data_IF_733613283960
#
_entry.id   IF_733613283960
#
_cell.length_a   1.000
_cell.length_b   1.000
_cell.length_c   1.000
_cell.angle_alpha   90.00
_cell.angle_beta   90.00
_cell.angle_gamma   90.00
#
_symmetry.space_group_name_H-M   'P 1'
#
loop_
_entity.id
_entity.type
_entity.pdbx_description
1 polymer ?
#
# COMPACT_ATOMS: atom_id res chain seq x y z
N UNK A 1 17.30 -23.91 -37.95
CA UNK A 1 16.07 -23.02 -37.96
C UNK A 1 15.25 -23.44 -36.86
N UNK A 2 15.20 -22.98 -35.56
CA UNK A 2 13.77 -22.67 -34.96
C UNK A 2 13.93 -21.12 -34.56
N UNK A 3 13.34 -20.40 -34.81
CA UNK A 3 13.06 -19.00 -34.16
C UNK A 3 12.33 -19.18 -33.38
N UNK A 4 13.09 -18.98 -31.30
CA UNK A 4 11.54 -18.39 -30.59
C UNK A 4 11.19 -16.99 -30.33
N UNK A 5 9.89 -17.23 -29.79
CA UNK A 5 8.88 -15.42 -30.16
C UNK A 5 9.59 -14.60 -29.75
N UNK A 6 9.99 -13.55 -30.36
CA UNK A 6 10.61 -12.38 -29.99
C UNK A 6 9.57 -11.82 -29.86
N UNK A 7 8.43 -11.40 -28.69
CA UNK A 7 7.67 -11.16 -28.20
C UNK A 7 8.35 -9.72 -27.73
N UNK A 8 7.88 -9.13 -29.12
CA UNK A 8 7.66 -6.57 -29.14
C UNK A 8 6.97 -7.00 -27.79
N UNK A 9 7.52 -6.49 -26.45
CA UNK A 9 6.38 -5.98 -24.99
C UNK A 9 5.70 -4.78 -26.18
N UNK A 10 4.80 -4.55 -26.44
CA UNK A 10 4.15 -3.37 -26.51
C UNK A 10 3.71 -3.14 -25.02
N UNK A 11 4.18 -1.96 -25.17
CA UNK A 11 3.94 -1.02 -23.67
C UNK A 11 2.64 -0.54 -23.76
N UNK A 12 1.60 -0.69 -23.12
CA UNK A 12 0.52 -0.23 -22.98
C UNK A 12 0.12 1.37 -22.29
N UNK A 13 -0.84 1.80 -23.11
CA UNK A 13 -1.22 3.34 -23.15
C UNK A 13 -0.36 3.63 -21.44
N UNK A 14 -1.32 3.13 -20.33
CA UNK A 14 -1.04 3.51 -19.09
C UNK A 14 0.37 3.13 -18.75
N UNK A 15 1.68 2.45 -19.24
CA UNK A 15 3.32 2.72 -19.58
C UNK A 15 3.39 4.09 -19.62
N UNK A 16 2.64 4.42 -21.42
CA UNK A 16 3.33 5.55 -21.80
C UNK A 16 2.98 7.06 -21.12
N UNK A 17 1.54 7.08 -20.40
CA UNK A 17 1.22 8.40 -19.68
C UNK A 17 2.17 8.00 -18.62
N UNK A 18 2.76 7.04 -17.98
CA UNK A 18 3.39 7.02 -16.65
C UNK A 18 4.75 7.17 -16.86
N UNK A 19 5.26 6.57 -17.84
CA UNK A 19 6.59 7.26 -18.05
C UNK A 19 6.78 8.44 -18.39
N UNK A 20 6.19 9.70 -18.92
CA UNK A 20 5.62 10.90 -18.91
C UNK A 20 5.58 11.59 -17.69
N UNK A 21 4.82 11.19 -16.75
CA UNK A 21 4.77 11.46 -15.39
C UNK A 21 6.16 11.38 -14.41
N UNK A 22 6.54 10.48 -15.29
CA UNK A 22 8.14 9.92 -14.34
C UNK A 22 9.45 10.58 -15.01
N UNK A 23 9.39 10.85 -16.39
CA UNK A 23 10.07 12.07 -16.93
C UNK A 23 9.78 13.64 -16.53
N UNK A 24 8.64 13.89 -16.51
CA UNK A 24 8.45 15.05 -15.75
C UNK A 24 9.04 15.25 -14.32
N UNK A 25 8.21 14.58 -13.65
CA UNK A 25 9.02 14.44 -12.09
C UNK A 25 11.09 14.34 -11.90
N UNK A 26 11.23 13.50 -12.94
CA UNK A 26 12.85 13.48 -13.02
C UNK A 26 13.56 14.63 -13.62
N UNK A 27 12.69 15.56 -14.62
CA UNK A 27 12.99 17.00 -15.14
C UNK A 27 12.98 18.06 -13.99
N UNK A 28 12.44 17.31 -12.97
CA UNK A 28 11.83 18.75 -11.74
C UNK A 28 12.78 18.27 -10.73
N UNK A 29 13.73 17.52 -10.63
CA UNK A 29 13.89 17.05 -9.02
C UNK A 29 14.63 17.65 -8.64
N UNK A 30 15.64 19.14 -9.14
CA UNK A 30 16.49 19.89 -8.67
C UNK A 30 15.40 21.05 -7.99
N UNK A 31 14.17 21.21 -8.82
CA UNK A 31 13.28 22.02 -7.89
C UNK A 31 12.37 21.24 -6.75
N UNK A 32 11.91 19.65 -7.12
CA UNK A 32 11.29 19.24 -5.64
C UNK A 32 12.16 19.18 -5.07
N UNK A 33 13.61 18.47 -4.57
CA UNK A 33 14.40 18.56 -3.78
C UNK A 33 14.22 19.23 -2.87
N UNK A 34 13.50 18.58 -1.23
CA UNK A 34 13.46 19.39 -0.31
C UNK A 34 12.37 19.79 -0.02
N UNK A 35 11.08 19.90 -0.90
CA UNK A 35 9.88 20.36 -0.92
C UNK A 35 8.50 19.22 -0.68
N UNK A 36 7.63 19.34 -0.17
CA UNK A 36 6.67 18.63 0.31
C UNK A 36 6.01 18.43 -1.09
N UNK A 37 5.72 17.81 -1.58
CA UNK A 37 5.03 17.88 -3.09
C UNK A 37 3.61 17.16 -2.47
N UNK A 38 2.51 17.80 -2.96
CA UNK A 38 1.21 17.28 -2.68
C UNK A 38 0.89 16.57 -4.34
N UNK A 39 1.12 15.37 -4.33
CA UNK A 39 0.31 14.53 -5.70
C UNK A 39 -1.20 14.41 -6.10
N UNK A 40 -2.13 14.81 -6.31
CA UNK A 40 -3.50 14.95 -7.22
C UNK A 40 -3.19 13.97 -8.40
N UNK A 41 -4.05 12.68 -8.43
CA UNK A 41 -4.40 11.92 -9.30
C UNK A 41 -6.09 10.90 -9.20
N UNK A 42 -6.37 11.51 -10.33
CA UNK A 42 -7.77 10.66 -10.14
C UNK A 42 -8.03 9.62 -10.68
N UNK A 43 -6.95 8.74 -10.89
CA UNK A 43 -6.47 7.37 -11.70
C UNK A 43 -7.24 6.27 -10.86
N UNK A 44 -8.21 5.80 -10.96
CA UNK A 44 -8.70 5.01 -10.41
C UNK A 44 -8.01 3.32 -9.60
N UNK A 45 -6.60 3.57 -10.72
CA UNK A 45 -5.75 2.21 -10.47
C UNK A 45 -4.68 2.81 -9.09
N UNK A 46 -5.41 3.55 -7.74
CA UNK A 46 -4.13 4.11 -6.84
C UNK A 46 -3.34 3.10 -6.29
N UNK A 47 -3.64 1.60 -6.45
CA UNK A 47 -3.46 0.17 -6.22
C UNK A 47 -2.21 0.10 -7.05
N UNK A 48 -2.69 0.13 -8.28
CA UNK A 48 -1.85 0.15 -9.42
C UNK A 48 -0.54 1.19 -9.31
N UNK A 49 -1.03 2.30 -9.12
CA UNK A 49 0.12 3.68 -8.92
C UNK A 49 0.63 3.07 -7.40
N UNK A 50 0.49 2.57 -6.57
CA UNK A 50 1.58 2.38 -5.34
C UNK A 50 2.17 1.06 -5.94
N UNK A 51 1.66 -0.10 -6.10
CA UNK A 51 2.00 -1.21 -7.00
C UNK A 51 3.22 -0.89 -8.14
N UNK A 52 3.06 -0.01 -8.62
CA UNK A 52 4.45 -0.07 -9.68
C UNK A 52 5.49 0.06 -9.17
N UNK A 53 6.54 -1.04 -9.87
CA UNK A 53 7.82 -0.78 -9.47
C UNK A 53 8.37 0.47 -9.33
N UNK A 54 8.10 1.63 -9.48
CA UNK A 54 8.44 2.93 -8.86
C UNK A 54 8.11 3.89 -8.69
N UNK A 55 7.33 3.36 -7.60
CA UNK A 55 6.79 3.81 -6.07
C UNK A 55 7.14 3.18 -5.09
N UNK A 56 6.39 2.20 -5.12
CA UNK A 56 6.43 1.19 -3.82
C UNK A 56 6.42 -0.40 -4.05
N UNK A 57 5.73 -0.08 -5.02
CA UNK A 57 6.18 -2.00 -5.69
C UNK A 57 7.01 -2.35 -6.12
N UNK A 58 7.15 -3.79 -6.67
CA UNK A 58 6.12 -4.71 -7.00
C UNK A 58 5.47 -5.16 -5.55
N UNK A 59 4.41 -4.99 -4.73
CA UNK A 59 4.36 -5.88 -3.53
C UNK A 59 4.39 -6.90 -3.46
N UNK A 60 4.75 -7.92 -2.45
CA UNK A 60 4.80 -9.61 -3.20
C UNK A 60 3.65 -10.19 -2.05
N UNK A 61 2.80 -9.42 -1.34
CA UNK A 61 2.20 -10.20 -0.44
C UNK A 61 0.86 -9.28 0.09
N UNK A 62 -0.39 -9.62 -0.15
CA UNK A 62 -1.59 -9.00 0.25
C UNK A 62 -1.64 -9.44 1.86
N UNK A 63 -1.17 -8.81 3.09
CA UNK A 63 -1.35 -9.54 4.33
C UNK A 63 -3.13 -9.90 5.07
N UNK A 64 -3.69 -8.87 4.57
CA UNK A 64 -5.06 -8.66 5.00
C UNK A 64 -6.44 -8.35 3.91
N UNK A 65 -6.52 -9.64 3.50
CA UNK A 65 -6.99 -10.02 2.13
C UNK A 65 -8.12 -11.72 2.43
N UNK A 66 -9.32 -11.96 1.30
CA UNK A 66 -9.76 -12.65 1.02
C UNK A 66 -9.91 -13.40 -0.74
N UNK A 67 -10.63 -14.54 -1.01
CA UNK A 67 -10.81 -14.84 -2.39
C UNK A 67 -11.79 -13.63 -2.98
N UNK A 68 -12.40 -12.76 -1.90
CA UNK A 68 -12.95 -11.65 -2.79
C UNK A 68 -12.42 -10.24 -3.32
N UNK A 69 -11.18 -9.95 -2.34
CA UNK A 69 -11.23 -8.31 -1.84
C UNK A 69 -9.66 -8.73 -2.27
N UNK A 70 -8.81 -9.82 -2.29
CA UNK A 70 -7.26 -9.54 -2.20
C UNK A 70 -6.73 -9.03 -3.57
N UNK A 71 -5.31 -8.08 -3.58
CA UNK A 71 -5.02 -7.41 -4.38
C UNK A 71 -3.74 -7.83 -5.23
N UNK A 72 -3.22 -8.81 -4.40
CA UNK A 72 -2.46 -9.54 -5.20
C UNK A 72 -2.13 -11.36 -5.15
N UNK A 73 -1.49 -11.97 -5.77
CA UNK A 73 -1.90 -13.28 -6.23
C UNK A 73 -1.50 -14.12 -4.83
N UNK A 74 -0.67 -13.60 -4.47
CA UNK A 74 0.09 -13.97 -2.80
C UNK A 74 -0.67 -13.37 -1.66
N UNK A 75 -1.07 -13.61 -0.64
CA UNK A 75 -2.25 -13.18 0.45
C UNK A 75 -2.54 -14.32 1.30
N UNK A 76 -2.60 -13.99 2.48
CA UNK A 76 -2.84 -14.17 4.04
C UNK A 76 -4.24 -14.47 4.44
N UNK A 77 -4.88 -14.81 4.25
CA UNK A 77 -6.50 -14.58 5.08
C UNK A 77 -6.94 -15.02 6.48
N UNK A 78 -8.20 -14.21 7.25
CA UNK A 78 -8.14 -14.59 8.92
C UNK A 78 -8.80 -15.80 8.61
N UNK A 79 -9.27 -16.37 7.84
CA UNK A 79 -10.02 -17.67 7.71
C UNK A 79 -8.91 -18.39 6.39
N UNK A 80 -9.10 -19.86 6.80
CA UNK A 80 -8.45 -20.69 5.02
C UNK A 80 -9.35 -20.29 4.42
N UNK A 81 -9.25 -20.33 3.00
CA UNK A 81 -9.95 -20.10 2.05
C UNK A 81 -8.88 -20.92 0.81
N UNK A 82 -9.73 -20.87 -0.65
CA UNK A 82 -9.05 -21.68 -1.18
C UNK A 82 -7.80 -21.48 -2.14
N UNK A 83 -7.63 -19.84 -1.99
CA UNK A 83 -6.40 -19.25 -2.66
C UNK A 83 -5.75 -18.49 -1.98
N UNK A 84 -5.57 -19.04 -0.40
CA UNK A 84 -4.60 -17.93 0.35
C UNK A 84 -3.67 -18.90 0.45
N UNK A 85 -2.29 -18.33 0.68
CA UNK A 85 -1.00 -18.90 0.76
C UNK A 85 -1.21 -18.88 2.79
N UNK A 86 -1.92 -18.63 3.52
CA UNK A 86 -2.13 -19.42 4.94
C UNK A 86 -3.68 -18.54 5.15
N UNK A 87 -3.28 -19.19 6.70
CA UNK A 87 -4.55 -18.70 7.97
C UNK A 87 -3.77 -17.32 8.55
N UNK A 88 -4.57 -16.50 8.94
CA UNK A 88 -4.01 -15.59 10.03
C UNK A 88 -2.67 -15.30 9.78
N UNK A 89 -2.14 -13.70 9.28
CA UNK A 89 -1.10 -13.02 9.12
C UNK A 89 0.17 -13.24 9.82
N UNK A 90 -0.33 -13.02 11.50
CA UNK A 90 0.04 -12.64 12.64
C UNK A 90 1.18 -13.83 12.93
N UNK A 91 1.20 -15.14 11.96
CA UNK A 91 1.73 -16.54 11.87
C UNK A 91 2.40 -16.62 11.75
N UNK A 92 3.22 -15.61 11.05
CA UNK A 92 4.74 -15.86 9.98
C UNK A 92 5.08 -14.06 10.08
N UNK A 93 6.58 -14.47 9.93
CA UNK A 93 7.44 -13.55 9.93
C UNK A 93 7.19 -12.57 8.28
N UNK A 94 6.80 -11.33 8.88
CA UNK A 94 6.74 -10.40 7.33
C UNK A 94 8.11 -9.75 6.67
N UNK A 95 9.33 -10.29 7.90
CA UNK A 95 10.54 -9.90 6.83
C UNK A 95 10.97 -10.37 5.62
N UNK A 96 11.72 -9.67 5.03
CA UNK A 96 12.11 -9.66 3.36
C UNK A 96 11.15 -9.99 2.56
N UNK A 97 10.02 -9.98 2.20
CA UNK A 97 8.94 -9.40 1.76
C UNK A 97 8.58 -8.28 1.41
N UNK A 98 8.00 -7.41 0.75
CA UNK A 98 7.47 -6.35 0.58
C UNK A 98 5.93 -6.35 0.48
N UNK A 99 5.44 -5.76 1.40
CA UNK A 99 4.02 -6.25 2.05
C UNK A 99 2.58 -5.02 1.95
N UNK A 100 1.81 -5.82 1.56
CA UNK A 100 1.09 -4.80 1.09
C UNK A 100 0.10 -5.12 2.22
N UNK A 101 -0.49 -3.77 3.47
CA UNK A 101 -1.06 -4.05 4.41
C UNK A 101 -2.46 -3.20 4.03
N UNK A 102 -3.86 -3.65 4.22
CA UNK A 102 -4.61 -3.17 4.60
C UNK A 102 -5.58 -3.89 5.80
N UNK A 103 -5.36 -3.82 6.76
CA UNK A 103 -5.67 -4.42 7.68
C UNK A 103 -7.56 -3.77 8.29
N UNK A 104 -8.19 -4.86 9.09
CA UNK A 104 -9.49 -4.11 9.79
C UNK A 104 -8.93 -2.95 11.08
N UNK A 105 -9.40 -1.91 11.17
CA UNK A 105 -8.98 -0.82 11.68
C UNK A 105 -8.76 -1.29 12.98
N UNK A 106 -9.61 -1.60 13.39
CA UNK A 106 -9.28 -2.29 14.78
C UNK A 106 -7.60 -3.28 15.04
N UNK A 107 -6.94 -3.70 14.08
CA UNK A 107 -5.94 -4.07 14.10
C UNK A 107 -4.45 -3.15 13.47
N UNK A 108 -5.01 -2.24 13.27
CA UNK A 108 -3.71 -1.23 12.58
C UNK A 108 -2.63 -1.06 13.97
N UNK A 109 -3.11 -1.24 15.62
CA UNK A 109 -1.88 -0.80 16.14
C UNK A 109 -1.10 -2.55 16.36
N UNK A 110 -1.90 -3.12 16.04
CA UNK A 110 -1.25 -4.57 16.02
C UNK A 110 -0.52 -4.73 14.99
N UNK A 111 -0.71 -4.59 13.59
CA UNK A 111 0.04 -4.50 12.87
C UNK A 111 1.30 -3.83 12.82
N UNK A 112 1.38 -2.22 13.61
CA UNK A 112 2.28 -1.91 13.54
C UNK A 112 3.59 -2.03 14.88
N UNK A 113 2.92 -2.63 15.75
CA UNK A 113 3.28 -3.50 16.65
C UNK A 113 4.58 -4.36 15.82
N UNK A 114 3.41 -5.21 15.18
CA UNK A 114 3.90 -6.71 15.07
C UNK A 114 5.33 -6.43 13.27
N UNK A 115 5.08 -5.70 12.22
CA UNK A 115 5.84 -4.83 11.68
C UNK A 115 7.14 -4.90 12.49
N UNK A 116 6.97 -3.88 13.29
CA UNK A 116 8.32 -3.60 14.40
C UNK A 116 9.29 -4.97 14.66
N UNK A 117 8.19 -5.47 14.89
CA UNK A 117 9.01 -7.00 16.17
C UNK A 117 9.35 -7.87 14.91
N UNK A 118 9.03 -7.64 13.81
CA UNK A 118 9.48 -8.82 12.47
C UNK A 118 10.78 -8.28 11.54
N UNK A 119 10.70 -6.76 11.85
CA UNK A 119 11.87 -5.82 11.14
C UNK A 119 10.85 -6.23 9.60
N UNK A 120 9.41 -5.61 9.39
CA UNK A 120 9.20 -5.64 8.24
C UNK A 120 9.28 -4.31 7.07
N UNK A 121 8.65 -4.48 5.85
CA UNK A 121 8.79 -3.15 5.22
C UNK A 121 7.31 -3.32 4.41
N UNK A 122 6.84 -2.16 3.94
CA UNK A 122 5.86 -2.54 2.99
C UNK A 122 4.76 -1.36 3.19
N UNK A 123 3.71 -1.01 2.45
CA UNK A 123 2.66 -0.44 2.48
C UNK A 123 1.67 -0.60 3.33
N UNK A 124 1.58 0.31 4.53
CA UNK A 124 0.17 0.25 5.36
C UNK A 124 -0.79 1.24 5.10
N UNK A 125 -2.21 0.60 4.62
CA UNK A 125 -3.24 1.49 4.48
C UNK A 125 -4.34 2.14 5.61
N UNK A 126 -4.60 3.00 5.79
CA UNK A 126 -5.43 3.18 6.90
C UNK A 126 -5.86 4.62 7.24
N UNK A 127 -7.30 4.83 7.69
CA UNK A 127 -7.57 6.43 8.34
C UNK A 127 -6.81 7.63 8.86
N UNK A 128 -7.06 8.59 8.28
CA UNK A 128 -6.19 9.62 8.66
C UNK A 128 -7.19 9.67 10.19
N UNK A 129 -6.72 9.28 11.24
CA UNK A 129 -8.07 9.53 12.19
C UNK A 129 -6.70 9.74 13.59
N UNK A 130 -6.61 11.17 13.81
CA UNK A 130 -5.43 11.74 14.61
C UNK A 130 -6.21 11.31 16.45
N UNK A 131 -6.91 10.70 16.54
CA UNK A 131 -7.53 10.55 18.09
C UNK A 131 -7.90 8.85 17.91
N UNK A 132 -7.40 8.10 17.15
CA UNK A 132 -7.11 6.89 16.96
C UNK A 132 -5.67 6.26 17.97
N UNK A 133 -5.84 4.98 18.44
CA UNK A 133 -5.32 4.34 19.40
C UNK A 133 -4.10 3.92 18.26
N UNK A 134 -4.00 3.72 17.11
CA UNK A 134 -2.90 3.58 16.31
C UNK A 134 -1.66 4.86 16.05
N UNK A 135 -2.50 6.07 15.72
CA UNK A 135 -2.08 7.36 15.63
C UNK A 135 -0.97 7.68 16.39
N UNK A 136 -0.72 7.79 17.91
CA UNK A 136 0.90 8.10 18.68
C UNK A 136 1.75 7.26 18.19
N UNK A 137 1.80 5.48 17.91
CA UNK A 137 2.09 5.07 17.41
C UNK A 137 3.18 5.37 16.05
N UNK A 138 2.44 6.21 15.10
CA UNK A 138 3.00 6.58 13.72
C UNK A 138 3.69 7.78 13.96
N UNK A 139 2.70 9.24 14.73
CA UNK A 139 2.63 10.23 14.96
C UNK A 139 3.13 10.45 16.57
N UNK A 140 3.85 10.30 17.15
CA UNK A 140 3.75 10.74 18.82
C UNK A 140 3.78 11.62 19.54
N UNK A 141 4.50 12.72 18.69
CA UNK A 141 4.20 14.37 18.81
C UNK A 141 3.53 15.07 18.38
N UNK A 142 2.41 14.43 17.78
CA UNK A 142 1.21 15.45 16.84
C UNK A 142 1.97 15.86 15.79
N UNK A 143 3.30 15.85 15.76
CA UNK A 143 3.81 16.37 14.82
C UNK A 143 4.85 15.52 13.79
N UNK A 144 4.68 15.17 12.80
CA UNK A 144 5.32 14.51 11.81
C UNK A 144 5.51 13.13 11.85
N UNK A 145 5.72 12.31 10.85
CA UNK A 145 5.82 11.00 11.29
C UNK A 145 7.43 10.18 11.57
N UNK A 146 7.27 9.14 12.91
CA UNK A 146 8.62 8.15 13.13
C UNK A 146 8.87 8.16 11.80
N UNK A 147 10.51 8.03 12.13
CA UNK A 147 11.74 8.01 11.38
C UNK A 147 11.58 6.72 10.12
N UNK A 148 10.77 5.34 10.49
CA UNK A 148 10.23 4.29 10.00
C UNK A 148 9.78 4.91 8.34
N UNK A 149 8.61 6.07 8.99
CA UNK A 149 7.35 6.59 7.80
C UNK A 149 8.68 7.23 6.96
N UNK A 150 8.98 6.17 5.32
CA UNK A 150 9.74 7.02 4.73
C UNK A 150 8.64 7.53 3.39
N UNK A 151 7.41 7.45 3.00
CA UNK A 151 6.67 8.15 2.32
C UNK A 151 5.06 7.86 2.86
N UNK A 152 4.59 8.84 2.17
CA UNK A 152 3.02 8.92 2.63
C UNK A 152 2.28 9.78 1.57
N UNK A 153 1.55 8.96 1.10
CA UNK A 153 0.41 9.01 -0.15
C UNK A 153 -1.05 9.50 0.69
N UNK A 154 -1.99 10.16 0.05
CA UNK A 154 -3.06 10.49 0.35
C UNK A 154 -3.89 9.99 -0.54
N UNK A 155 -5.18 9.30 -0.10
CA UNK A 155 -5.71 7.92 -1.36
C UNK A 155 -7.53 8.98 -1.29
N UNK A 156 -7.62 9.01 -2.65
CA UNK A 156 -8.84 9.49 -3.08
C UNK A 156 -9.73 8.62 -2.12
N UNK A 157 -10.70 9.68 -1.98
CA UNK A 157 -12.39 9.47 -0.83
C UNK A 157 -13.11 8.61 -1.68
N UNK A 158 -13.01 9.19 -3.27
CA UNK A 158 -14.02 8.36 -3.63
C UNK A 158 -14.51 6.72 -3.98
N UNK A 159 -15.64 6.28 -3.64
CA UNK A 159 -15.91 5.46 -3.69
C UNK A 159 -15.42 3.82 -4.81
N UNK A 160 -15.27 4.50 -6.09
CA UNK A 160 -14.77 4.03 -7.22
C UNK A 160 -13.16 3.56 -6.91
N UNK A 161 -12.64 3.81 -6.26
CA UNK A 161 -11.25 3.66 -6.13
C UNK A 161 -11.31 2.51 -4.76
N UNK A 162 -12.56 1.76 -4.25
CA UNK A 162 -12.38 0.86 -3.13
C UNK A 162 -13.48 -0.39 -3.85
N UNK A 163 -12.79 -1.46 -3.23
CA UNK A 163 -13.79 -2.75 -3.96
C UNK A 163 -14.94 -3.04 -2.33
N UNK A 164 -16.14 -2.68 -2.51
CA UNK A 164 -17.28 -3.30 -1.66
C UNK A 164 -16.85 -5.24 -1.07
N UNK A 165 -16.72 -4.76 -0.16
CA UNK A 165 -16.84 -5.96 0.81
C UNK A 165 -17.84 -6.76 0.80
N UNK A 166 -18.28 -8.22 0.77
CA UNK A 166 -19.42 -9.08 0.87
C UNK A 166 -20.38 -8.59 2.01
N UNK A 167 -21.39 -8.37 1.46
CA UNK A 167 -22.68 -8.33 2.36
C UNK A 167 -22.84 -6.79 2.66
N UNK A 168 -22.54 -5.71 1.78
CA UNK A 168 -22.94 -4.23 1.87
C UNK A 168 -22.82 -3.35 2.93
N UNK A 169 -22.16 -3.95 4.29
CA UNK A 169 -22.13 -3.51 5.05
C UNK A 169 -21.00 -2.72 5.24
N UNK A 170 -19.80 -2.79 4.62
CA UNK A 170 -18.57 -1.71 4.45
C UNK A 170 -19.14 -0.59 4.24
N UNK A 171 -18.34 0.15 5.01
CA UNK A 171 -18.30 1.61 4.14
C UNK A 171 -16.92 2.02 2.96
N UNK A 172 -16.29 1.31 2.58
CA UNK A 172 -15.30 0.69 1.61
C UNK A 172 -16.08 0.37 0.52
N UNK A 173 -16.21 1.19 -1.25
CA UNK A 173 -16.13 0.59 -2.07
C UNK A 173 -18.13 1.09 -2.59
N UNK A 174 -19.05 1.62 -1.02
CA UNK A 174 -20.31 1.37 -1.08
C UNK A 174 -20.96 3.18 -1.39
N UNK A 175 -20.24 4.01 -0.79
CA UNK A 175 -19.90 5.17 -0.38
C UNK A 175 -18.80 6.01 -0.25
N UNK A 176 -19.07 7.29 -0.61
CA UNK A 176 -17.33 7.79 -0.91
C UNK A 176 -17.57 7.78 0.55
N UNK A 177 -16.11 8.02 0.60
CA UNK A 177 -15.23 7.88 2.10
C UNK A 177 -15.44 9.34 2.91
N UNK A 178 -16.24 9.51 3.65
CA UNK A 178 -16.21 11.30 4.73
C UNK A 178 -15.08 11.40 5.53
N UNK A 179 -13.98 10.51 5.39
CA UNK A 179 -12.61 10.46 6.17
C UNK A 179 -11.97 10.31 5.22
N UNK A 180 -10.44 10.98 4.89
CA UNK A 180 -9.43 10.51 4.15
C UNK A 180 -8.53 9.13 4.78
N UNK A 181 -7.71 8.71 4.16
CA UNK A 181 -7.43 7.41 3.82
C UNK A 181 -5.83 7.72 3.59
N UNK A 182 -4.90 7.06 4.27
CA UNK A 182 -3.24 7.19 3.81
C UNK A 182 -2.54 6.06 3.64
N UNK A 183 -2.19 5.94 2.42
CA UNK A 183 -0.95 4.93 2.55
C UNK A 183 0.51 5.32 2.68
N UNK A 184 1.05 4.65 4.31
CA UNK A 184 2.05 4.99 4.50
C UNK A 184 3.41 4.01 3.71
N UNK A 185 4.41 4.15 3.76
CA UNK A 185 5.31 3.12 3.17
C UNK A 185 6.45 3.34 4.53
N UNK A 186 6.38 2.05 5.29
CA UNK A 186 6.81 1.80 6.81
C UNK A 186 8.19 0.86 6.14
N UNK A 187 8.96 1.29 6.78
CA UNK A 187 10.72 0.08 7.34
C UNK A 187 11.12 0.33 8.48
N UNK A 188 10.90 -1.14 9.23
CA UNK A 188 11.30 -1.09 10.68
C UNK A 188 12.50 -1.94 10.31
N UNK A 189 14.00 -1.65 10.17
CA UNK A 189 14.94 -1.94 10.10
C UNK A 189 15.42 -2.64 11.37
N UNK A 190 16.69 -3.75 11.59
CA UNK A 190 17.21 -4.08 13.00
C UNK A 190 18.10 -3.23 13.23
N UNK A 191 18.35 -3.02 14.54
CA UNK A 191 19.62 -1.80 15.04
C UNK A 191 20.59 -2.42 14.38
N UNK A 192 21.28 -1.79 13.54
CA UNK A 192 22.74 -1.92 13.24
C UNK A 192 23.55 -1.06 14.29
N UNK A 193 24.04 -1.78 14.96
CA UNK A 193 24.84 -1.49 16.26
C UNK A 193 26.44 -1.06 15.44
#
# INVERSE_FOLDING_TARGET
>A
MVGGPNVRLQKSSTWKELNAVRNILLSMINVLKDKRIKWFSDNQNVVTIVEKRFLWGPHEIDWFANDDNHKLTVFYSRYWTVNSMGIDAFTINWQGANGWFVPPVCLVSKVISYMRQCFAHGTLVLPLWKSASFWPMLCPTGEGFIKEVKGCIDLPTNKKFYTSGKGNKSVFGNIDLPFRVLALRLDFEPFNN
#
